data_IF_990394209108
#
_entry.id   IF_990394209108
#
_cell.length_a   1.000
_cell.length_b   1.000
_cell.length_c   1.000
_cell.angle_alpha   90.00
_cell.angle_beta   90.00
_cell.angle_gamma   90.00
#
_symmetry.space_group_name_H-M   'P 1'
#
loop_
_entity.id
_entity.type
_entity.pdbx_description
1 polymer ?
#
# COMPACT_ATOMS: atom_id res chain seq x y z
N UNK A 1 5.29 -19.69 18.21
CA UNK A 1 4.63 -19.91 17.45
C UNK A 1 2.65 -19.55 17.17
N UNK A 2 2.16 -20.20 18.07
CA UNK A 2 1.15 -19.70 18.09
C UNK A 2 0.33 -18.10 19.03
N UNK A 3 1.21 -17.87 20.02
CA UNK A 3 1.20 -16.75 20.77
C UNK A 3 1.41 -15.48 20.00
N UNK A 4 2.84 -15.70 19.39
CA UNK A 4 3.20 -14.63 18.05
C UNK A 4 2.72 -14.33 16.97
N UNK A 5 1.69 -15.28 16.80
CA UNK A 5 0.83 -14.95 14.94
C UNK A 5 -0.08 -14.33 15.75
N UNK A 6 -0.91 -13.92 17.18
CA UNK A 6 -1.88 -13.56 17.72
C UNK A 6 -1.26 -11.96 18.19
N UNK A 7 -0.31 -11.45 18.75
CA UNK A 7 0.40 -10.65 18.83
C UNK A 7 0.22 -9.71 17.44
N UNK A 8 0.95 -10.07 16.46
CA UNK A 8 0.71 -9.93 15.36
C UNK A 8 -0.85 -9.14 14.41
N UNK A 9 -1.64 -9.95 14.73
CA UNK A 9 -3.06 -9.60 14.88
C UNK A 9 -3.33 -8.58 15.14
N UNK A 10 -3.24 -8.67 16.62
CA UNK A 10 -3.98 -7.06 17.33
C UNK A 10 -3.46 -5.71 17.39
N UNK A 11 -2.52 -5.56 16.62
CA UNK A 11 -1.80 -3.89 15.84
C UNK A 11 -1.96 -4.04 14.77
N UNK A 12 -2.40 -4.71 13.70
CA UNK A 12 -3.31 -4.34 12.35
C UNK A 12 -3.34 -2.65 11.89
N UNK A 13 -3.48 -1.73 13.12
CA UNK A 13 -4.34 -0.12 12.49
C UNK A 13 -3.04 0.72 12.96
N UNK A 14 -2.18 0.69 13.32
CA UNK A 14 -1.24 1.78 13.81
C UNK A 14 0.20 1.99 13.72
N UNK A 15 0.53 1.20 12.94
CA UNK A 15 2.55 1.51 12.44
C UNK A 15 2.75 1.48 11.22
N UNK A 16 3.12 2.91 11.00
CA UNK A 16 4.17 3.18 9.90
C UNK A 16 5.41 2.17 10.22
N UNK A 17 5.46 1.19 9.20
CA UNK A 17 6.75 0.65 9.10
C UNK A 17 7.72 1.14 7.55
N UNK A 18 9.18 1.44 8.32
CA UNK A 18 9.92 1.62 6.96
C UNK A 18 10.84 0.25 7.55
N UNK A 19 10.62 -1.05 6.79
CA UNK A 19 11.49 -2.11 7.45
C UNK A 19 12.67 -2.05 6.14
N UNK A 20 14.10 -2.41 6.15
CA UNK A 20 15.02 -2.32 4.90
C UNK A 20 15.33 -3.14 5.47
N UNK A 21 15.87 -4.50 4.46
CA UNK A 21 16.89 -5.13 4.99
C UNK A 21 17.75 -5.63 3.87
N UNK A 22 18.58 -6.13 4.05
CA UNK A 22 20.03 -6.67 3.26
C UNK A 22 19.80 -8.03 3.24
N UNK A 23 19.93 -8.80 1.99
CA UNK A 23 20.02 -10.35 1.64
C UNK A 23 21.11 -10.92 1.50
N UNK A 24 22.63 -10.33 1.74
CA UNK A 24 23.89 -10.89 1.86
C UNK A 24 24.16 -11.53 3.15
N UNK A 25 23.62 -12.90 3.45
CA UNK A 25 24.14 -14.15 4.42
C UNK A 25 25.74 -13.35 5.17
N UNK A 26 24.96 -12.77 6.23
CA UNK A 26 25.81 -12.51 7.72
C UNK A 26 25.57 -11.07 8.29
N UNK A 27 24.87 -10.22 8.12
CA UNK A 27 23.87 -8.48 8.34
C UNK A 27 22.75 -8.79 7.99
N UNK A 28 22.39 -8.79 8.84
CA UNK A 28 20.48 -8.22 8.49
C UNK A 28 20.06 -6.98 9.63
N UNK A 29 21.22 -6.02 8.89
CA UNK A 29 20.68 -4.72 9.30
C UNK A 29 19.59 -4.19 8.73
N UNK A 30 18.46 -3.70 10.21
CA UNK A 30 17.29 -3.37 9.75
C UNK A 30 17.40 -1.78 9.97
N UNK A 31 17.23 -1.46 8.89
CA UNK A 31 16.93 0.45 9.10
C UNK A 31 15.60 0.61 9.34
N UNK A 32 14.83 1.60 10.50
CA UNK A 32 13.71 2.08 10.94
C UNK A 32 13.60 3.28 11.29
N UNK A 33 12.22 3.83 11.28
CA UNK A 33 11.66 4.96 11.99
C UNK A 33 11.97 4.73 13.34
N UNK A 34 11.65 5.66 14.37
CA UNK A 34 11.85 5.32 16.02
C UNK A 34 10.49 4.84 16.34
N UNK A 35 9.14 4.64 15.94
CA UNK A 35 8.48 4.15 16.29
C UNK A 35 8.41 2.47 16.46
N UNK A 36 8.65 2.16 15.06
CA UNK A 36 9.19 0.85 14.85
C UNK A 36 10.35 -0.08 15.15
N UNK A 37 11.64 0.87 15.18
CA UNK A 37 12.38 0.36 16.14
C UNK A 37 12.45 0.40 17.33
N UNK A 38 11.47 0.79 18.05
CA UNK A 38 11.49 0.74 19.72
C UNK A 38 11.08 -1.16 19.45
N UNK A 39 9.72 -1.15 18.70
CA UNK A 39 9.26 -2.27 18.94
C UNK A 39 9.73 -3.18 18.50
N UNK A 40 11.01 -3.50 17.62
CA UNK A 40 11.45 -4.68 16.89
C UNK A 40 12.52 -4.71 18.02
N UNK A 41 13.15 -3.89 18.66
CA UNK A 41 13.85 -3.68 19.53
C UNK A 41 14.16 -4.61 20.91
N UNK A 42 12.19 -4.28 21.52
CA UNK A 42 11.88 -5.13 22.30
C UNK A 42 11.17 -6.64 22.29
N UNK A 43 11.80 -6.75 20.66
CA UNK A 43 12.08 -8.13 20.51
C UNK A 43 13.34 -8.88 20.73
N UNK A 44 14.14 -8.17 20.93
CA UNK A 44 15.43 -8.61 20.76
C UNK A 44 16.31 -8.39 19.64
N UNK A 45 15.69 -8.18 18.71
CA UNK A 45 16.18 -8.34 16.91
C UNK A 45 17.15 -6.72 17.15
N UNK A 46 17.99 -7.14 16.23
CA UNK A 46 19.65 -5.94 16.20
C UNK A 46 18.67 -4.94 15.44
N UNK A 47 18.73 -3.83 15.40
CA UNK A 47 18.06 -2.58 14.53
C UNK A 47 18.89 -1.09 14.58
N UNK A 48 19.47 -0.94 13.25
CA UNK A 48 20.48 0.26 13.15
C UNK A 48 18.83 1.72 13.23
N UNK A 49 19.28 2.81 13.45
CA UNK A 49 18.04 3.89 13.39
C UNK A 49 18.15 4.37 12.26
N UNK A 50 17.93 4.95 10.92
CA UNK A 50 17.56 5.88 10.16
C UNK A 50 18.91 7.16 10.42
N UNK A 51 18.83 7.78 11.17
CA UNK A 51 19.94 8.82 11.60
C UNK A 51 21.34 8.21 11.54
N UNK A 52 21.36 7.22 12.30
CA UNK A 52 22.87 6.56 12.59
C UNK A 52 23.25 6.20 11.18
N UNK A 53 22.51 5.82 10.25
CA UNK A 53 22.84 5.71 8.63
C UNK A 53 22.93 6.67 8.12
N UNK A 54 22.30 8.04 8.11
CA UNK A 54 22.11 9.39 7.05
C UNK A 54 23.33 10.15 8.02
N UNK A 55 23.83 8.91 9.55
CA UNK A 55 24.28 11.06 10.02
C UNK A 55 23.78 12.26 10.54
N UNK A 56 22.67 12.38 10.29
CA UNK A 56 21.88 13.70 9.85
C UNK A 56 20.71 13.73 10.77
N UNK A 57 20.72 14.99 11.60
CA UNK A 57 19.30 14.62 12.88
C UNK A 57 18.62 14.89 12.47
N UNK A 58 17.62 14.88 13.40
CA UNK A 58 15.63 14.83 12.92
C UNK A 58 15.29 16.41 12.80
N UNK A 59 14.97 16.77 11.74
CA UNK A 59 15.04 18.40 11.42
C UNK A 59 13.34 18.55 10.98
N UNK A 60 12.99 19.44 11.25
CA UNK A 60 11.77 20.22 10.66
C UNK A 60 10.43 19.15 11.10
N UNK A 61 10.42 18.52 11.94
CA UNK A 61 9.66 17.56 12.74
C UNK A 61 10.06 16.17 12.08
N UNK A 62 10.89 15.86 11.72
CA UNK A 62 11.29 14.43 10.87
C UNK A 62 10.83 14.67 9.66
N UNK A 63 10.34 15.51 8.79
CA UNK A 63 9.70 15.77 7.52
C UNK A 63 10.24 15.08 6.36
N UNK A 64 11.71 15.50 7.03
CA UNK A 64 12.71 15.02 5.38
C UNK A 64 14.09 13.76 6.15
N UNK A 65 13.22 13.33 7.21
CA UNK A 65 14.29 12.39 7.79
C UNK A 65 14.54 11.08 6.72
N UNK A 66 13.92 10.64 6.08
CA UNK A 66 14.33 9.78 5.15
C UNK A 66 14.77 9.86 3.60
N UNK A 67 14.84 11.60 3.78
CA UNK A 67 15.08 11.99 1.90
C UNK A 67 16.32 12.05 1.94
N UNK A 68 17.28 11.39 2.24
CA UNK A 68 18.94 11.43 2.33
C UNK A 68 19.53 10.14 1.29
N UNK A 69 20.64 11.04 0.43
CA UNK A 69 21.39 10.30 -0.55
C UNK A 69 21.85 9.20 -0.21
N UNK A 70 21.88 8.35 1.28
CA UNK A 70 22.29 6.89 1.61
C UNK A 70 21.25 6.40 1.83
N UNK A 71 20.17 6.56 1.81
CA UNK A 71 18.71 5.51 1.97
C UNK A 71 18.65 5.63 0.60
N UNK A 72 18.29 7.00 -0.29
CA UNK A 72 17.73 6.84 -1.99
C UNK A 72 18.92 5.94 -2.96
N UNK A 73 20.52 6.34 -2.71
CA UNK A 73 21.51 5.53 -3.34
C UNK A 73 21.42 4.08 -3.03
N UNK A 74 21.38 3.64 -1.90
CA UNK A 74 20.92 2.41 -1.04
C UNK A 74 20.17 1.42 -2.16
N UNK A 75 18.81 2.29 -2.26
CA UNK A 75 17.51 1.82 -2.86
C UNK A 75 17.92 1.34 -4.51
N UNK A 76 17.96 2.63 -5.15
CA UNK A 76 18.33 3.29 -6.37
C UNK A 76 19.64 2.45 -7.08
N UNK A 77 20.68 2.57 -6.55
CA UNK A 77 21.90 1.88 -7.38
C UNK A 77 21.77 0.49 -8.34
N UNK A 78 22.47 0.61 -9.29
CA UNK A 78 21.95 -0.57 -10.20
C UNK A 78 23.40 -1.40 -9.90
N UNK A 79 22.78 -2.81 -9.51
CA UNK A 79 23.87 -3.68 -8.54
C UNK A 79 24.93 -4.47 -9.80
N UNK A 80 24.22 -4.20 -10.87
CA UNK A 80 25.30 -4.72 -12.00
C UNK A 80 26.33 -3.54 -13.05
N UNK A 81 25.86 -2.59 -12.67
CA UNK A 81 26.44 -0.67 -12.84
C UNK A 81 28.13 -0.74 -11.94
N UNK A 82 29.33 -1.17 -12.58
CA UNK A 82 30.48 -0.46 -11.78
C UNK A 82 30.67 0.55 -11.28
N UNK A 83 30.01 1.82 -11.84
CA UNK A 83 30.16 2.92 -11.43
C UNK A 83 29.54 3.07 -10.48
N UNK A 84 28.23 2.95 -10.29
CA UNK A 84 27.48 2.92 -9.13
C UNK A 84 27.90 2.45 -7.87
N UNK A 85 28.63 0.90 -8.20
CA UNK A 85 29.19 0.04 -7.19
C UNK A 85 30.08 0.89 -6.32
N UNK A 86 31.20 1.66 -6.91
CA UNK A 86 32.17 2.11 -6.42
C UNK A 86 31.93 3.55 -5.82
N UNK A 87 30.63 4.48 -6.12
CA UNK A 87 30.41 5.41 -5.72
C UNK A 87 29.13 5.50 -4.40
N UNK A 88 28.84 3.59 -4.38
CA UNK A 88 28.42 2.87 -3.29
C UNK A 88 29.46 2.82 -1.88
N UNK A 89 31.12 2.44 -1.99
CA UNK A 89 32.14 2.31 -1.46
C UNK A 89 32.86 3.33 -0.88
N UNK A 90 32.77 4.20 -1.73
CA UNK A 90 33.00 5.66 -2.06
C UNK A 90 32.45 6.84 -0.59
N UNK A 91 31.08 6.46 -0.66
CA UNK A 91 30.17 7.00 0.23
C UNK A 91 29.64 6.62 1.53
N UNK A 92 30.27 5.19 1.72
CA UNK A 92 30.12 3.87 2.36
C UNK A 92 28.24 4.35 2.86
N UNK A 93 27.46 3.89 1.65
CA UNK A 93 25.94 3.54 0.92
C UNK A 93 26.07 2.17 1.45
N UNK A 94 24.64 1.68 2.55
CA UNK A 94 24.63 0.55 2.66
C UNK A 94 23.42 0.18 0.97
N UNK A 95 23.63 -1.23 0.78
CA UNK A 95 22.90 -2.02 -0.14
C UNK A 95 21.21 -1.86 0.98
N UNK A 96 20.36 -1.92 0.04
CA UNK A 96 18.63 -2.08 0.62
C UNK A 96 18.06 -3.14 -0.31
N UNK A 97 18.06 -4.25 0.15
CA UNK A 97 17.68 -5.21 -1.37
C UNK A 97 16.11 -5.55 -0.99
N UNK A 98 15.93 -5.27 0.69
CA UNK A 98 13.92 -5.17 0.42
C UNK A 98 13.69 -3.57 1.09
N UNK A 99 12.60 -3.27 0.88
CA UNK A 99 12.00 -1.77 1.34
C UNK A 99 10.85 -2.08 1.67
N UNK A 100 10.03 -2.22 3.10
CA UNK A 100 8.64 -2.50 3.66
C UNK A 100 8.49 -1.02 3.87
N UNK A 101 7.11 -0.37 3.56
CA UNK A 101 6.71 1.00 3.99
C UNK A 101 5.45 0.78 3.62
N UNK A 102 4.50 0.89 4.42
CA UNK A 102 3.27 1.31 4.68
C UNK A 102 2.79 2.94 5.00
N UNK A 103 1.35 3.53 4.24
CA UNK A 103 1.18 4.88 4.42
C UNK A 103 0.41 5.21 5.08
N UNK A 104 0.16 6.26 5.63
CA UNK A 104 -0.87 6.74 6.61
C UNK A 104 -1.83 6.77 5.92
N UNK A 105 -3.16 6.16 6.27
CA UNK A 105 -4.22 6.02 5.59
C UNK A 105 -5.07 7.78 5.48
N UNK A 106 -4.80 8.31 4.38
CA UNK A 106 -4.65 9.75 4.48
C UNK A 106 -6.84 10.17 4.39
N UNK A 107 -7.36 9.17 3.60
CA UNK A 107 -8.90 8.95 3.28
C UNK A 107 -9.42 8.82 4.50
N UNK A 108 -8.57 7.87 5.53
CA UNK A 108 -9.41 7.64 7.03
C UNK A 108 -9.32 9.25 7.55
N UNK A 109 -8.09 9.89 7.40
CA UNK A 109 -8.20 11.24 8.25
C UNK A 109 -9.04 12.19 7.70
N UNK A 110 -9.44 12.72 6.50
CA UNK A 110 -10.34 13.15 5.58
C UNK A 110 -11.60 12.93 6.15
N UNK A 111 -11.81 11.50 6.45
CA UNK A 111 -13.17 10.31 6.59
C UNK A 111 -13.56 11.23 8.12
N UNK A 112 -12.64 11.49 8.93
CA UNK A 112 -12.48 11.96 10.60
C UNK A 112 -13.21 12.78 11.10
N UNK A 113 -13.06 14.08 9.64
CA UNK A 113 -13.59 15.48 9.59
C UNK A 113 -12.39 16.35 10.45
N UNK A 114 -11.28 15.50 10.45
CA UNK A 114 -9.97 16.36 10.75
C UNK A 114 -9.85 17.79 10.62
N UNK A 115 -9.11 19.25 10.90
CA UNK A 115 -8.82 20.20 10.81
C UNK A 115 -7.70 19.97 9.20
N UNK A 116 -7.68 20.86 8.24
CA UNK A 116 -7.14 20.85 7.08
C UNK A 116 -5.49 21.07 7.43
N UNK A 117 -5.28 21.90 8.62
CA UNK A 117 -3.84 21.57 8.94
C UNK A 117 -3.47 19.80 9.36
N UNK A 118 -4.24 19.83 10.16
CA UNK A 118 -4.14 18.24 10.59
C UNK A 118 -4.43 17.24 9.24
N UNK A 119 -5.25 17.44 8.45
CA UNK A 119 -4.86 16.32 7.20
C UNK A 119 -3.54 16.62 6.25
N UNK A 120 -2.92 18.36 6.38
CA UNK A 120 -1.72 18.53 4.98
C UNK A 120 -0.84 17.97 5.82
N UNK A 121 -0.82 18.01 7.06
CA UNK A 121 0.08 17.27 8.10
C UNK A 121 0.33 15.30 7.78
N UNK A 122 -0.49 15.01 7.73
CA UNK A 122 -0.29 13.89 7.02
C UNK A 122 -0.30 13.45 5.67
N UNK A 123 0.30 14.07 4.98
CA UNK A 123 0.71 13.86 3.32
C UNK A 123 1.83 13.69 3.39
N UNK A 124 2.28 12.39 3.26
CA UNK A 124 3.76 11.51 3.64
C UNK A 124 4.76 11.99 2.12
N UNK A 125 5.54 12.60 2.50
CA UNK A 125 6.52 12.81 1.93
C UNK A 125 7.76 11.82 1.83
N UNK A 126 8.07 11.19 2.49
CA UNK A 126 9.52 10.44 2.68
C UNK A 126 8.37 8.65 2.65
N UNK A 127 7.62 8.53 2.98
CA UNK A 127 6.96 7.16 2.65
C UNK A 127 6.73 7.00 1.44
N UNK A 128 6.06 7.70 0.32
CA UNK A 128 5.96 7.97 -0.93
C UNK A 128 6.89 7.88 -1.62
N UNK A 129 8.03 8.68 -1.54
CA UNK A 129 9.58 8.45 -2.44
C UNK A 129 10.09 7.07 -2.11
N UNK A 130 10.05 6.66 -1.09
CA UNK A 130 10.71 5.26 -0.60
C UNK A 130 9.80 4.33 -1.37
N UNK A 131 8.73 3.98 -1.62
CA UNK A 131 8.13 3.32 -2.19
C UNK A 131 8.25 3.39 -3.85
N UNK A 132 8.04 4.92 -4.34
CA UNK A 132 8.46 5.04 -5.63
C UNK A 132 9.71 4.19 -6.31
N UNK A 133 10.88 5.01 -4.85
CA UNK A 133 12.38 4.28 -5.59
C UNK A 133 12.55 2.80 -5.61
N UNK A 134 11.82 2.25 -4.45
CA UNK A 134 12.08 1.04 -4.24
C UNK A 134 11.38 0.23 -5.83
N UNK A 135 9.84 0.51 -6.02
CA UNK A 135 9.41 0.04 -7.34
C UNK A 135 10.20 0.23 -8.94
N UNK A 136 10.43 1.04 -8.82
CA UNK A 136 11.52 1.63 -9.50
C UNK A 136 12.49 1.01 -10.28
N UNK A 137 13.15 0.23 -8.81
CA UNK A 137 14.30 -0.70 -8.72
C UNK A 137 14.03 -1.50 -8.68
N UNK A 138 13.02 -2.17 -9.00
CA UNK A 138 12.51 -3.78 -9.15
C UNK A 138 13.66 -4.81 -9.55
N UNK A 139 14.46 -4.53 -10.42
CA UNK A 139 15.81 -5.25 -10.64
C UNK A 139 16.16 -6.01 -9.57
N UNK A 140 16.66 -5.06 -8.63
CA UNK A 140 17.18 -5.35 -7.31
C UNK A 140 16.89 -5.27 -6.25
N UNK A 141 15.60 -4.17 -6.03
CA UNK A 141 14.54 -3.88 -4.71
C UNK A 141 14.04 -4.66 -4.64
N UNK A 142 13.01 -5.37 -3.42
CA UNK A 142 11.52 -5.62 -3.41
C UNK A 142 11.03 -4.88 -2.52
N UNK A 143 10.31 -3.79 -3.36
CA UNK A 143 8.91 -2.93 -2.54
C UNK A 143 7.58 -3.99 -1.98
N UNK A 144 7.50 -3.77 -0.21
CA UNK A 144 6.68 -3.91 0.09
C UNK A 144 5.97 -2.85 0.59
N UNK A 145 4.73 -2.55 -0.53
CA UNK A 145 4.06 -1.18 -0.13
C UNK A 145 2.47 -1.46 0.93
N UNK A 146 2.33 -2.71 1.56
CA UNK A 146 1.04 -2.93 2.29
C UNK A 146 1.38 -3.83 3.26
N UNK A 147 0.78 -3.79 4.64
CA UNK A 147 0.40 -4.55 5.70
C UNK A 147 -0.20 -5.91 5.05
N UNK A 148 -1.15 -5.84 3.74
CA UNK A 148 -1.40 -7.02 3.37
C UNK A 148 -0.73 -8.09 2.49
N UNK A 149 0.25 -7.42 2.60
CA UNK A 149 1.62 -8.84 1.47
C UNK A 149 2.50 -9.49 2.19
N UNK A 150 2.11 -8.83 3.48
CA UNK A 150 2.90 -9.67 4.80
C UNK A 150 3.13 -11.16 4.97
N UNK A 151 2.39 -11.48 4.67
CA UNK A 151 1.97 -13.08 4.75
C UNK A 151 2.08 -13.68 3.45
N UNK A 152 2.32 -13.25 2.27
CA UNK A 152 2.89 -13.32 0.96
C UNK A 152 4.43 -13.47 0.82
N UNK A 153 4.96 -12.27 1.39
CA UNK A 153 6.55 -12.18 1.35
C UNK A 153 6.93 -12.71 2.22
N UNK A 154 6.65 -13.22 3.65
CA UNK A 154 6.67 -13.90 4.38
C UNK A 154 7.10 -15.62 3.72
N UNK A 155 6.01 -16.51 2.76
CA UNK A 155 5.87 -17.20 2.52
C UNK A 155 7.12 -17.40 1.34
N UNK A 156 7.35 -16.19 0.04
CA UNK A 156 8.40 -15.83 -0.58
C UNK A 156 9.62 -15.80 -0.23
N UNK A 157 9.90 -15.29 0.83
CA UNK A 157 11.35 -15.38 1.41
C UNK A 157 11.68 -17.35 1.91
N UNK A 158 10.69 -17.60 2.52
CA UNK A 158 10.74 -18.92 2.74
C UNK A 158 11.01 -19.90 2.09
N UNK A 159 10.13 -19.98 1.43
CA UNK A 159 10.10 -21.03 0.20
C UNK A 159 11.33 -20.65 -0.65
N UNK A 160 11.69 -19.06 -1.25
CA UNK A 160 13.10 -18.76 -1.63
C UNK A 160 14.44 -18.50 -0.84
N UNK A 161 14.45 -20.00 0.01
CA UNK A 161 15.50 -19.24 1.20
C UNK A 161 16.45 -18.15 1.22
N UNK A 162 14.88 -16.92 1.80
CA UNK A 162 16.38 -15.37 1.44
C UNK A 162 16.14 -15.16 0.22
N UNK A 163 15.92 -15.56 -0.83
CA UNK A 163 16.04 -14.85 -2.15
C UNK A 163 14.60 -14.53 -2.96
N UNK A 164 14.22 -14.03 -3.75
CA UNK A 164 13.13 -13.07 -4.58
C UNK A 164 13.77 -12.73 -6.40
N UNK A 165 12.85 -13.64 -6.92
CA UNK A 165 12.84 -13.83 -7.99
C UNK A 165 12.65 -12.50 -8.89
N UNK A 166 13.06 -12.29 -10.49
CA UNK A 166 12.84 -11.00 -10.88
C UNK A 166 11.18 -10.97 -11.37
N UNK A 167 10.52 -11.28 -11.17
CA UNK A 167 8.69 -11.67 -11.58
C UNK A 167 8.31 -11.43 -10.13
N UNK A 168 8.67 -11.87 -8.91
CA UNK A 168 8.17 -11.87 -8.01
C UNK A 168 9.01 -10.04 -7.85
N UNK A 169 9.85 -9.44 -7.54
CA UNK A 169 9.89 -8.03 -7.89
C UNK A 169 8.97 -7.04 -8.61
N UNK A 170 9.18 -7.32 -9.65
CA UNK A 170 8.16 -6.54 -10.72
C UNK A 170 6.58 -6.72 -10.44
N UNK A 171 6.44 -7.84 -10.17
CA UNK A 171 5.18 -8.15 -9.69
C UNK A 171 4.78 -6.81 -8.39
N UNK A 172 5.14 -7.26 -7.28
CA UNK A 172 5.31 -6.07 -6.04
C UNK A 172 5.98 -4.34 -6.54
N UNK A 173 6.73 -4.69 -7.69
CA UNK A 173 6.75 -3.15 -7.45
C UNK A 173 5.07 -2.59 -8.55
N UNK A 174 4.50 -3.30 -9.28
CA UNK A 174 3.07 -2.98 -9.68
C UNK A 174 2.62 -2.75 -8.42
N UNK A 175 2.29 -3.89 -7.38
CA UNK A 175 1.55 -3.20 -6.45
C UNK A 175 1.70 -1.93 -5.37
N UNK A 176 3.10 -1.74 -5.38
CA UNK A 176 3.77 -0.42 -5.10
C UNK A 176 3.36 0.66 -5.93
N UNK A 177 3.12 0.51 -7.41
CA UNK A 177 2.94 2.15 -7.95
C UNK A 177 1.28 2.16 -7.85
N UNK A 178 0.49 0.79 -7.46
CA UNK A 178 -1.04 0.89 -7.69
C UNK A 178 -1.39 1.48 -6.06
N UNK A 179 -0.58 1.21 -5.17
CA UNK A 179 -0.71 2.26 -3.50
C UNK A 179 -0.17 3.43 -4.07
N UNK A 180 0.84 3.99 -4.52
CA UNK A 180 0.87 5.20 -4.81
C UNK A 180 -0.13 6.01 -5.33
N UNK A 181 -0.49 5.17 -6.59
CA UNK A 181 -1.20 6.02 -7.76
C UNK A 181 -2.92 6.04 -7.15
N UNK A 182 -3.08 5.04 -6.24
CA UNK A 182 -4.43 5.25 -5.13
C UNK A 182 -4.09 6.90 -4.15
N UNK A 183 -2.76 7.04 -3.26
CA UNK A 183 -2.63 7.78 -2.53
C UNK A 183 -3.06 9.41 -3.07
N UNK A 184 -2.07 9.09 -3.96
CA UNK A 184 -2.15 10.44 -5.25
C UNK A 184 -3.82 11.06 -5.76
N UNK A 185 -4.35 9.82 -5.95
CA UNK A 185 -5.77 10.27 -6.84
C UNK A 185 -6.90 10.68 -5.28
N UNK A 186 -6.80 10.16 -4.39
CA UNK A 186 -7.11 10.81 -2.87
C UNK A 186 -6.62 12.02 -2.49
N UNK A 187 -5.24 12.61 -2.59
CA UNK A 187 -4.87 13.42 -2.25
C UNK A 187 -5.36 14.55 -3.18
N UNK A 188 -5.17 14.47 -4.80
CA UNK A 188 -5.63 15.09 -5.68
C UNK A 188 -7.03 15.59 -5.62
N UNK A 189 -7.98 14.59 -5.17
CA UNK A 189 -9.80 14.83 -4.97
C UNK A 189 -9.72 15.65 -4.09
N UNK A 190 -9.23 15.53 -2.95
CA UNK A 190 -9.23 16.43 -1.68
C UNK A 190 -8.83 17.57 -1.89
N UNK A 191 -7.96 18.04 -3.01
CA UNK A 191 -7.64 19.88 -3.19
C UNK A 191 -8.34 20.32 -3.65
N UNK A 192 -8.50 19.35 -5.15
CA UNK A 192 -9.52 19.71 -6.06
C UNK A 192 -10.64 20.59 -6.05
N UNK A 193 -10.90 21.89 -6.40
CA UNK A 193 -11.90 22.61 -5.79
C UNK A 193 -12.84 22.92 -7.30
N UNK A 194 -11.94 23.24 -7.93
CA UNK A 194 -11.74 24.06 -9.63
C UNK A 194 -12.02 22.86 -10.75
N UNK A 195 -10.63 21.86 -10.60
CA UNK A 195 -10.99 21.56 -11.84
C UNK A 195 -11.72 20.54 -12.44
N UNK A 196 -12.42 20.31 -13.39
CA UNK A 196 -13.07 19.66 -13.61
C UNK A 196 -12.49 18.05 -14.46
N UNK A 197 -12.02 17.57 -13.72
CA UNK A 197 -10.92 16.33 -14.11
C UNK A 197 -11.92 15.25 -13.00
N UNK A 198 -12.36 14.02 -13.90
CA UNK A 198 -12.80 12.61 -12.71
C UNK A 198 -11.34 12.25 -12.44
N UNK A 199 -11.05 11.57 -11.30
CA UNK A 199 -10.22 10.60 -11.47
C UNK A 199 -11.09 9.76 -9.66
N UNK A 200 -10.81 8.12 -10.03
CA UNK A 200 -10.95 7.14 -8.70
C UNK A 200 -10.02 6.56 -9.68
N UNK A 201 -9.84 5.82 -8.06
CA UNK A 201 -8.60 4.86 -7.97
C UNK A 201 -9.14 3.41 -6.84
N UNK A 202 -10.19 2.58 -7.34
CA UNK A 202 -11.09 1.36 -7.27
C UNK A 202 -9.95 0.51 -6.35
N UNK A 203 -9.83 0.04 -5.54
CA UNK A 203 -8.29 -1.16 -5.23
C UNK A 203 -9.78 -2.56 -5.00
N UNK A 204 -10.75 -2.51 -4.29
CA UNK A 204 -11.51 -3.69 -4.42
C UNK A 204 -12.14 -4.18 -5.34
N UNK A 205 -12.74 -5.23 -5.85
CA UNK A 205 -12.95 -5.96 -7.12
C UNK A 205 -13.71 -7.01 -6.57
N UNK A 206 -14.54 -7.63 -7.13
CA UNK A 206 -15.68 -9.00 -6.85
C UNK A 206 -15.77 -9.80 -8.63
N UNK A 207 -15.29 -10.42 -8.86
CA UNK A 207 -15.24 -10.94 -10.06
C UNK A 207 -16.91 -10.92 -9.80
N UNK A 208 -17.71 -11.38 -11.24
CA UNK A 208 -19.00 -11.32 -11.47
C UNK A 208 -19.23 -13.22 -12.20
N UNK A 209 -20.21 -12.95 -12.05
CA UNK A 209 -20.74 -14.81 -12.37
C UNK A 209 -20.27 -14.69 -14.41
N UNK A 210 -20.86 -13.80 -15.12
CA UNK A 210 -20.08 -13.17 -16.30
C UNK A 210 -20.73 -11.89 -16.26
N UNK A 211 -20.16 -11.33 -17.67
CA UNK A 211 -20.45 -9.85 -18.03
C UNK A 211 -22.03 -9.79 -18.53
N UNK A 212 -22.31 -9.12 -19.42
CA UNK A 212 -23.68 -9.32 -20.14
C UNK A 212 -24.09 -10.05 -20.42
N UNK A 213 -23.12 -11.06 -21.00
CA UNK A 213 -23.04 -12.34 -21.76
C UNK A 213 -22.17 -13.22 -21.04
N UNK A 214 -22.91 -14.38 -21.05
CA UNK A 214 -21.92 -15.77 -20.22
C UNK A 214 -20.49 -15.89 -21.11
N UNK A 215 -19.85 -15.74 -22.08
CA UNK A 215 -18.73 -15.55 -22.76
C UNK A 215 -17.91 -14.39 -22.36
N UNK A 216 -18.38 -13.52 -21.73
CA UNK A 216 -17.66 -12.41 -20.94
C UNK A 216 -17.37 -12.11 -19.97
N UNK A 217 -16.35 -11.85 -19.11
CA UNK A 217 -15.80 -11.56 -17.95
C UNK A 217 -16.30 -10.40 -17.47
N UNK A 218 -17.42 -10.39 -15.92
CA UNK A 218 -17.55 -9.25 -15.42
C UNK A 218 -17.15 -9.28 -13.70
N UNK A 219 -16.76 -7.45 -13.75
CA UNK A 219 -16.04 -7.53 -12.65
C UNK A 219 -16.52 -6.48 -12.20
N UNK A 220 -17.20 -6.00 -10.54
CA UNK A 220 -17.51 -5.44 -9.82
C UNK A 220 -16.20 -4.43 -9.07
N UNK A 221 -16.39 -3.26 -9.20
CA UNK A 221 -15.29 -2.64 -8.73
C UNK A 221 -16.12 -1.41 -7.70
N UNK A 222 -15.42 -1.54 -6.75
CA UNK A 222 -16.02 -1.13 -4.68
C UNK A 222 -16.19 -2.03 -4.01
N UNK A 223 -16.94 -1.54 -2.52
CA UNK A 223 -17.29 -2.44 -1.54
C UNK A 223 -18.75 -3.05 -2.04
N UNK A 224 -18.31 -4.22 -2.48
CA UNK A 224 -20.01 -4.98 -2.79
C UNK A 224 -20.94 -5.37 -1.68
N UNK A 225 -19.95 -5.60 -0.59
CA UNK A 225 -20.39 -6.18 0.57
C UNK A 225 -21.35 -5.03 1.66
N UNK A 226 -20.61 -4.10 1.36
CA UNK A 226 -21.22 -2.41 1.90
C UNK A 226 -22.43 -2.36 1.47
N UNK A 227 -22.77 -2.88 0.25
CA UNK A 227 -24.28 -2.38 -0.62
C UNK A 227 -25.16 -3.43 -0.61
N UNK A 228 -24.63 -4.68 -0.72
CA UNK A 228 -25.56 -5.77 -0.73
C UNK A 228 -25.21 -6.97 0.14
N UNK A 229 -26.49 -7.10 0.84
CA UNK A 229 -26.30 -8.25 1.90
C UNK A 229 -27.08 -9.49 1.40
N UNK A 230 -26.36 -10.10 0.68
CA UNK A 230 -27.23 -11.76 -0.49
C UNK A 230 -27.85 -12.34 0.62
N UNK A 231 -29.04 -12.35 0.91
CA UNK A 231 -29.50 -13.56 2.48
C UNK A 231 -29.71 -14.75 1.15
N UNK A 232 -29.87 -14.89 0.11
CA UNK A 232 -30.05 -16.05 -0.61
C UNK A 232 -29.45 -16.36 -1.91
N UNK A 233 -29.61 -17.61 -2.89
CA UNK A 233 -29.19 -17.38 -4.31
C UNK A 233 -28.49 -17.41 -4.84
N UNK A 234 -28.39 -17.87 -6.04
CA UNK A 234 -26.95 -17.74 -6.81
C UNK A 234 -26.20 -16.15 -6.56
N UNK A 235 -25.11 -16.23 -6.84
CA UNK A 235 -24.29 -14.98 -7.11
C UNK A 235 -24.94 -13.95 -8.01
N UNK A 236 -24.66 -12.55 -7.98
CA UNK A 236 -25.22 -11.76 -8.39
C UNK A 236 -24.79 -11.45 -9.95
N UNK A 237 -25.18 -11.47 -10.93
CA UNK A 237 -24.36 -11.40 -12.74
C UNK A 237 -24.52 -9.74 -12.68
N UNK A 238 -24.01 -9.34 -13.73
CA UNK A 238 -23.59 -7.97 -14.46
C UNK A 238 -25.03 -7.66 -14.58
N UNK A 239 -26.01 -8.53 -15.29
CA UNK A 239 -27.17 -7.82 -15.55
C UNK A 239 -28.27 -7.78 -14.54
N UNK A 240 -28.01 -8.78 -13.36
CA UNK A 240 -28.54 -7.91 -12.18
C UNK A 240 -28.22 -6.92 -11.18
N UNK A 241 -27.51 -6.52 -11.73
CA UNK A 241 -26.78 -5.57 -10.62
C UNK A 241 -27.14 -4.28 -11.23
N UNK A 242 -27.22 -4.35 -12.31
CA UNK A 242 -28.44 -3.65 -13.31
C UNK A 242 -29.42 -2.99 -12.89
N UNK A 243 -30.29 -4.38 -13.59
CA UNK A 243 -31.45 -4.47 -12.62
C UNK A 243 -31.62 -3.91 -11.58
N UNK A 244 -30.81 -4.34 -10.42
CA UNK A 244 -31.16 -3.76 -8.88
C UNK A 244 -30.97 -2.33 -8.75
N UNK A 245 -29.81 -1.53 -9.46
CA UNK A 245 -29.58 -0.25 -9.61
C UNK A 245 -31.06 0.42 -10.19
N UNK A 246 -31.08 0.00 -11.37
CA UNK A 246 -32.62 0.93 -12.00
C UNK A 246 -33.64 0.92 -10.95
N UNK A 247 -34.16 -0.52 -10.50
CA UNK A 247 -35.17 -0.59 -9.48
C UNK A 247 -34.94 0.10 -8.17
N UNK A 248 -33.78 0.09 -7.39
CA UNK A 248 -33.41 1.19 -6.54
C UNK A 248 -33.72 2.76 -7.45
N UNK A 249 -33.00 3.03 -8.14
CA UNK A 249 -33.22 4.45 -8.48
C UNK A 249 -34.77 4.73 -8.77
N UNK A 250 -35.56 3.51 -9.17
CA UNK A 250 -36.82 3.83 -9.85
C UNK A 250 -38.10 3.80 -8.55
N UNK A 251 -37.65 3.20 -7.62
CA UNK A 251 -38.71 3.60 -6.23
C UNK A 251 -37.93 4.39 -5.49
N UNK A 252 -36.79 4.94 -5.63
CA UNK A 252 -36.43 6.58 -4.74
C UNK A 252 -37.15 7.32 -5.41
N UNK A 253 -37.84 7.60 -6.55
CA UNK A 253 -38.54 8.27 -7.19
C UNK A 253 -40.54 8.23 -6.00
N UNK A 254 -40.66 7.00 -5.60
CA UNK A 254 -42.12 6.83 -4.80
C UNK A 254 -41.68 7.04 -3.42
N UNK A 255 -40.83 7.36 -3.01
CA UNK A 255 -40.44 7.16 -1.55
C UNK A 255 -41.45 8.06 -0.73
N UNK A 256 -42.29 9.15 -1.29
CA UNK A 256 -43.16 9.88 -0.51
C UNK A 256 -44.83 9.03 -0.65
N UNK A 257 -44.58 8.06 -1.59
CA UNK A 257 -45.61 7.65 -1.84
C UNK A 257 -46.16 6.39 -1.16
N UNK A 258 -47.95 5.60 -1.49
CA UNK A 258 -48.31 4.46 -0.74
C UNK A 258 -47.30 3.66 -1.25
N UNK A 259 -47.41 2.44 -0.46
CA UNK A 259 -46.29 1.39 -0.92
C UNK A 259 -46.38 0.56 -2.31
N UNK A 260 -45.14 0.62 -3.09
CA UNK A 260 -44.92 0.93 -4.84
C UNK A 260 -43.94 -0.19 -5.13
N UNK A 261 -44.63 -1.33 -5.67
CA UNK A 261 -43.80 -2.60 -6.31
C UNK A 261 -43.71 -1.87 -8.24
N UNK A 262 -42.29 -2.35 -8.80
CA UNK A 262 -42.03 -2.57 -10.01
C UNK A 262 -41.50 -3.89 -10.49
N UNK A 263 -42.09 -3.93 -11.54
CA UNK A 263 -41.33 -5.37 -12.09
C UNK A 263 -40.21 -4.90 -13.15
N UNK A 264 -38.84 -5.35 -13.37
CA UNK A 264 -38.11 -4.67 -14.18
C UNK A 264 -37.91 -6.04 -14.82
N UNK A 265 -37.24 -6.11 -16.15
CA UNK A 265 -36.77 -7.80 -16.88
C UNK A 265 -35.71 -6.92 -18.17
#
# INVERSE_FOLDING_TARGET
MNKEKDKMKKHKHNFQFVDVMSTSFVSSVRITEPKPEQFIKGLGIPVEAVEEVTSYPSILGGRVKTLHPKIFGGILNRQENTGDQKEMQEYEIPQLDIVIVDLYPFEKTVASGAAEQDIVEKIDIGGISLIRAAAKNFKDTLCVSSVADYDEVLQLITDGNGSTSLKDRKRFAAKAFNISSHYDTAIFNYFNEEEHVYKASITQAKSLRYGENPHQEGTFYGDFDAIFDQLHGKELSYNNLLDVDAAVNLMSEFNAEKPTFAILK
#
